data_IF_974723237933
#
_entry.id   IF_974723237933
#
_cell.length_a   1.000
_cell.length_b   1.000
_cell.length_c   1.000
_cell.angle_alpha   90.00
_cell.angle_beta   90.00
_cell.angle_gamma   90.00
#
_symmetry.space_group_name_H-M   'P 1'
#
loop_
_entity.id
_entity.type
_entity.pdbx_description
1 polymer ?
#
# COMPACT_ATOMS: atom_id res chain seq x y z
N UNK A 1 -2.66 27.11 -9.46
CA UNK A 1 -2.78 26.23 -9.71
C UNK A 1 -2.20 25.02 -9.43
N UNK A 2 -1.77 25.26 -9.60
CA UNK A 2 -2.07 24.09 -8.88
C UNK A 2 -2.06 23.76 -8.73
N UNK A 3 -1.80 23.59 -9.08
CA UNK A 3 -2.14 22.14 -8.31
C UNK A 3 -2.72 21.88 -8.45
N UNK A 4 -2.65 21.47 -8.50
CA UNK A 4 -2.93 20.97 -8.37
C UNK A 4 -2.62 20.10 -7.66
N UNK A 5 -2.99 19.58 -7.47
CA UNK A 5 -3.14 18.59 -6.94
C UNK A 5 -2.41 17.14 -8.01
N UNK A 6 -1.49 17.56 -8.27
CA UNK A 6 -1.16 16.36 -8.89
C UNK A 6 -0.74 15.18 -8.00
N UNK A 7 -0.65 15.57 -7.01
CA UNK A 7 -0.32 13.97 -6.62
C UNK A 7 -1.69 13.12 -6.58
N UNK A 8 -2.89 13.50 -6.43
CA UNK A 8 -4.00 12.92 -5.92
C UNK A 8 -3.69 11.85 -7.68
N UNK A 9 -3.43 12.20 -8.57
CA UNK A 9 -3.64 11.13 -9.69
C UNK A 9 -2.43 10.87 -10.20
N UNK A 10 -0.86 11.01 -9.40
CA UNK A 10 -0.19 11.17 -10.47
C UNK A 10 0.37 9.54 -9.88
N UNK A 11 0.43 8.95 -8.68
CA UNK A 11 1.34 7.80 -8.72
C UNK A 11 0.21 6.39 -8.87
N UNK A 12 1.75 5.94 -9.94
CA UNK A 12 0.88 4.56 -10.55
C UNK A 12 1.84 3.66 -10.64
N UNK A 13 2.29 2.91 -9.88
CA UNK A 13 3.57 2.29 -10.11
C UNK A 13 3.21 0.65 -10.27
N UNK A 14 4.55 0.15 -11.16
CA UNK A 14 4.53 -1.58 -11.48
C UNK A 14 5.08 -2.00 -10.19
N UNK A 15 4.93 -3.72 -10.17
CA UNK A 15 5.21 -3.91 -8.96
C UNK A 15 6.93 -3.86 -8.57
N UNK A 16 7.28 -3.74 -10.06
CA UNK A 16 8.90 -3.38 -9.99
C UNK A 16 9.26 -2.14 -9.02
N UNK A 17 8.64 -1.35 -9.52
CA UNK A 17 8.69 0.29 -8.87
C UNK A 17 7.86 0.06 -7.46
N UNK A 18 7.41 -0.27 -7.12
CA UNK A 18 6.64 -0.46 -5.48
C UNK A 18 7.85 -1.45 -4.74
N UNK A 19 8.02 -2.32 -5.09
CA UNK A 19 9.63 -3.45 -4.80
C UNK A 19 10.50 -2.41 -4.51
N UNK A 20 10.95 -1.39 -5.33
CA UNK A 20 12.14 -0.92 -5.24
C UNK A 20 12.00 0.66 -4.17
N UNK A 21 10.49 1.02 -4.16
CA UNK A 21 10.05 2.06 -3.43
C UNK A 21 10.26 1.85 -1.81
N UNK A 22 10.03 0.50 -2.22
CA UNK A 22 9.68 0.09 -0.24
C UNK A 22 10.81 -1.01 0.12
N UNK A 23 11.73 -1.03 -0.83
CA UNK A 23 13.10 -1.87 -0.11
C UNK A 23 12.55 -3.50 -0.37
N UNK A 24 11.75 -3.77 -0.69
CA UNK A 24 11.33 -5.40 -0.78
C UNK A 24 11.91 -5.72 -1.96
N UNK A 25 11.50 -7.17 -2.47
CA UNK A 25 12.22 -7.82 -3.57
C UNK A 25 10.34 -7.93 -4.23
N UNK A 26 10.35 -8.06 -5.56
CA UNK A 26 8.70 -8.27 -6.22
C UNK A 26 8.16 -9.60 -5.57
N UNK A 27 9.00 -10.67 -5.43
CA UNK A 27 8.63 -12.01 -5.15
C UNK A 27 7.77 -11.70 -3.39
N UNK A 28 8.19 -10.61 -2.81
CA UNK A 28 7.21 -10.34 -1.59
C UNK A 28 6.19 -9.69 -1.96
N UNK A 29 5.76 -9.13 -2.62
CA UNK A 29 4.84 -8.32 -3.05
C UNK A 29 3.81 -9.39 -3.52
N UNK A 30 4.69 -10.31 -4.41
CA UNK A 30 3.75 -11.12 -5.33
C UNK A 30 3.05 -12.50 -4.13
N UNK A 31 3.73 -12.55 -3.31
CA UNK A 31 3.45 -13.82 -1.82
C UNK A 31 1.98 -13.03 -1.29
N UNK A 32 2.25 -11.76 -1.16
CA UNK A 32 0.95 -10.91 -0.61
C UNK A 32 -0.11 -10.52 -1.14
N UNK A 33 -0.20 -10.11 -2.26
CA UNK A 33 -1.13 -10.13 -3.37
C UNK A 33 -1.71 -11.83 -3.59
N UNK A 34 -0.88 -12.83 -3.80
CA UNK A 34 -1.75 -13.80 -4.11
C UNK A 34 -2.31 -14.44 -2.79
N UNK A 35 -1.83 -14.25 -1.48
CA UNK A 35 -2.35 -14.39 -0.26
C UNK A 35 -3.47 -14.00 0.30
N UNK A 36 -3.82 -12.40 -0.74
CA UNK A 36 -4.75 -11.70 -0.11
C UNK A 36 -4.42 -10.45 0.63
N UNK A 37 -3.35 -10.26 0.90
CA UNK A 37 -3.19 -9.41 1.63
C UNK A 37 -2.43 -8.16 1.32
N UNK A 38 -2.24 -8.03 0.05
CA UNK A 38 -2.60 -6.82 -1.04
C UNK A 38 -4.01 -6.86 -1.90
N UNK A 39 -4.43 -6.10 -1.83
CA UNK A 39 -5.60 -5.78 -2.76
C UNK A 39 -5.19 -5.34 -4.34
N UNK A 40 -5.30 -6.03 -5.46
CA UNK A 40 -5.10 -5.25 -6.44
C UNK A 40 -5.56 -6.44 -7.71
N UNK A 41 -6.11 -5.68 -9.06
CA UNK A 41 -6.42 -6.06 -10.20
C UNK A 41 -5.36 -6.90 -10.52
N UNK A 42 -5.50 -8.24 -10.22
CA UNK A 42 -4.59 -9.46 -10.50
C UNK A 42 -4.51 -9.72 -12.28
N UNK A 43 -5.44 -9.33 -12.71
CA UNK A 43 -5.80 -9.55 -14.57
C UNK A 43 -4.54 -9.62 -15.19
N UNK A 44 -4.10 -10.48 -16.07
CA UNK A 44 -2.60 -10.19 -17.17
C UNK A 44 -1.72 -10.87 -16.35
N UNK A 45 -1.37 -10.92 -14.81
CA UNK A 45 -0.73 -11.19 -14.34
C UNK A 45 0.60 -10.02 -13.12
N UNK A 46 1.62 -10.18 -12.77
CA UNK A 46 2.48 -9.47 -12.13
C UNK A 46 2.94 -7.96 -13.17
N UNK A 47 3.21 -8.33 -14.52
CA UNK A 47 3.55 -7.52 -14.87
C UNK A 47 2.88 -5.88 -15.69
N UNK A 48 1.36 -6.58 -15.57
CA UNK A 48 0.08 -5.55 -15.68
C UNK A 48 0.01 -5.34 -14.22
N UNK A 49 0.05 -5.62 -13.45
CA UNK A 49 -0.33 -4.91 -11.86
C UNK A 49 0.28 -3.54 -12.06
N UNK A 50 -1.23 -2.54 -11.48
CA UNK A 50 -0.81 -1.58 -11.23
C UNK A 50 -1.14 -0.78 -9.52
N UNK A 51 -0.23 -0.19 -9.05
CA UNK A 51 -0.41 0.09 -7.59
C UNK A 51 -0.40 1.64 -7.29
N UNK A 52 -1.09 2.14 -6.77
CA UNK A 52 -1.60 3.56 -6.22
C UNK A 52 -1.24 3.81 -4.61
N UNK A 53 -1.35 5.00 -4.73
CA UNK A 53 -1.17 5.69 -3.29
C UNK A 53 -1.13 4.88 -2.10
N UNK A 54 -2.21 4.32 -1.74
CA UNK A 54 -3.08 3.51 -0.98
C UNK A 54 -1.97 1.93 -0.67
N UNK A 55 -1.92 1.87 -1.82
CA UNK A 55 -1.45 0.14 -1.66
C UNK A 55 0.48 0.56 -1.45
N UNK A 56 1.20 1.94 -1.64
CA UNK A 56 2.41 1.87 -1.47
C UNK A 56 2.50 2.65 0.12
N UNK A 57 0.91 2.97 0.53
CA UNK A 57 0.95 3.27 2.43
C UNK A 57 1.16 1.95 2.60
N UNK A 58 0.17 1.04 2.75
CA UNK A 58 -0.46 -0.35 2.71
C UNK A 58 1.37 -0.89 2.95
N UNK A 59 1.97 -0.92 2.05
CA UNK A 59 3.12 -1.89 2.13
C UNK A 59 4.24 -1.36 3.20
N UNK A 60 3.92 -0.01 2.98
CA UNK A 60 5.48 0.54 3.95
C UNK A 60 4.95 0.08 5.29
N UNK A 61 3.81 -0.08 5.62
CA UNK A 61 3.33 -0.23 7.01
C UNK A 61 3.51 -1.94 7.14
N UNK A 62 3.38 -2.48 6.46
CA UNK A 62 3.61 -4.11 6.47
C UNK A 62 5.32 -4.25 6.64
N UNK A 63 5.84 -3.55 5.81
CA UNK A 63 7.56 -3.61 5.62
C UNK A 63 7.81 -3.16 7.19
N UNK A 64 7.52 -1.65 7.57
CA UNK A 64 7.88 -1.94 9.15
C UNK A 64 7.19 -2.81 10.44
N UNK A 65 5.98 -2.61 9.79
CA UNK A 65 5.94 -3.70 11.02
C UNK A 65 6.71 -5.15 10.84
N UNK A 66 6.68 -5.69 9.79
CA UNK A 66 7.28 -7.18 10.06
C UNK A 66 8.82 -6.25 10.57
N UNK A 67 9.65 -5.70 9.94
CA UNK A 67 10.87 -5.50 10.53
C UNK A 67 11.37 -5.33 11.65
N UNK A 68 10.31 -4.16 12.08
CA UNK A 68 10.86 -3.68 13.07
C UNK A 68 9.67 -4.39 14.46
N UNK A 69 8.99 -4.69 14.68
CA UNK A 69 8.04 -5.39 15.19
C UNK A 69 7.81 -7.23 15.27
N UNK A 70 8.72 -7.61 14.05
CA UNK A 70 8.62 -8.90 14.00
C UNK A 70 7.23 -9.67 13.72
N UNK A 71 6.50 -8.66 13.28
CA UNK A 71 5.27 -9.24 13.09
C UNK A 71 5.09 -9.95 11.90
N UNK A 72 4.30 -10.79 11.92
CA UNK A 72 3.99 -11.86 10.90
C UNK A 72 3.61 -10.88 9.54
N UNK A 73 3.23 -11.87 8.46
CA UNK A 73 2.51 -10.80 7.25
C UNK A 73 0.90 -10.51 7.87
N UNK A 74 0.39 -11.46 7.78
CA UNK A 74 -1.29 -11.36 8.34
C UNK A 74 -1.36 -10.26 9.61
N UNK A 75 -0.30 -10.19 10.65
CA UNK A 75 -0.69 -9.23 11.43
C UNK A 75 -0.26 -8.35 10.74
N UNK A 76 0.85 -7.80 10.05
CA UNK A 76 0.90 -6.82 9.64
C UNK A 76 0.33 -5.96 8.74
N UNK A 77 -0.63 -6.60 8.05
CA UNK A 77 -1.79 -6.48 7.32
C UNK A 77 -2.68 -5.95 8.17
N UNK A 78 -3.46 -6.69 9.35
CA UNK A 78 -4.41 -6.00 10.44
C UNK A 78 -3.68 -4.66 10.62
N UNK A 79 -2.61 -4.35 10.97
CA UNK A 79 -2.31 -3.18 11.54
C UNK A 79 -2.34 -1.87 10.59
N UNK A 80 -2.06 -2.58 9.18
CA UNK A 80 -2.10 -1.57 8.27
C UNK A 80 -3.71 -1.21 7.70
N UNK A 81 -4.82 -2.30 8.17
CA UNK A 81 -6.20 -2.19 8.03
C UNK A 81 -6.60 -1.10 8.59
N UNK A 82 -5.95 -0.86 9.88
CA UNK A 82 -6.53 -0.20 11.21
C UNK A 82 -5.80 1.54 11.28
N UNK A 83 -4.61 1.09 10.47
CA UNK A 83 -3.91 2.69 10.54
C UNK A 83 -5.16 3.37 9.25
N UNK A 84 -5.41 2.48 8.38
CA UNK A 84 -6.26 3.16 7.30
C UNK A 84 -7.30 3.30 7.20
N UNK A 85 -8.06 3.06 8.18
CA UNK A 85 -9.26 3.69 8.78
C UNK A 85 -9.12 4.67 10.00
N UNK A 86 -8.59 4.46 10.60
CA UNK A 86 -7.44 5.95 11.38
C UNK A 86 -7.50 7.04 10.63
N UNK A 87 -6.95 6.69 9.19
CA UNK A 87 -6.63 8.12 8.70
C UNK A 87 -8.22 8.37 8.42
N UNK A 88 -8.99 7.81 7.68
CA UNK A 88 -10.45 8.06 7.14
C UNK A 88 -10.98 8.31 8.00
N UNK A 89 -11.10 8.06 9.20
CA UNK A 89 -11.83 8.80 10.66
C UNK A 89 -11.57 10.34 10.64
N UNK A 90 -10.17 10.79 10.48
CA UNK A 90 -9.21 11.86 10.91
C UNK A 90 -9.51 12.56 9.65
N UNK A 91 -10.00 11.99 8.24
CA UNK A 91 -10.03 12.89 7.56
C UNK A 91 -11.78 13.16 7.18
N UNK A 92 -12.77 12.42 8.10
CA UNK A 92 -14.34 12.86 7.90
C UNK A 92 -14.07 13.89 9.19
N UNK A 93 -13.50 13.91 10.29
CA UNK A 93 -13.32 15.28 11.48
C UNK A 93 -12.86 16.34 10.66
N UNK A 94 -11.73 15.74 10.39
CA UNK A 94 -11.71 17.79 9.72
C UNK A 94 -13.02 17.89 8.40
N UNK A 95 -13.30 17.15 7.69
CA UNK A 95 -14.12 17.87 6.77
C UNK A 95 -15.57 17.84 7.53
N UNK A 96 -16.00 17.64 8.77
CA UNK A 96 -16.79 18.59 9.98
C UNK A 96 -16.32 19.46 10.38
N UNK A 97 -15.28 19.72 10.74
CA UNK A 97 -14.67 20.98 11.48
C UNK A 97 -14.47 22.65 10.32
#
# INVERSE_FOLDING_TARGET
>A
MTNSNPTAESVVLTVSELARACHVTEAWIIERVDTGLIDVDTAGGPTRWRFVDTHLSRVRCMVSMERQMDANPELAALVADLVEQVRQLRGRLKGIG
#
